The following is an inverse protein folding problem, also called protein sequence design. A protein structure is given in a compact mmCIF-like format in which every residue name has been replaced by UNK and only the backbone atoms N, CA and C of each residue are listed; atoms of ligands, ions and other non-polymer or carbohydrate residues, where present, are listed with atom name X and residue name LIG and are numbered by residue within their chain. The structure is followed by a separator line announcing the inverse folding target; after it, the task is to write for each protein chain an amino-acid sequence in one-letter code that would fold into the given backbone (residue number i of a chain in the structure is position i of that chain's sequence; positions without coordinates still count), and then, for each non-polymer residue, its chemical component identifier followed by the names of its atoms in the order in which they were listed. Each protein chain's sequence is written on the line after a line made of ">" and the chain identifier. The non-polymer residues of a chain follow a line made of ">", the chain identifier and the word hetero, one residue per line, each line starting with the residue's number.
data_IF_543409085234
#
_entry.id   IF_543409085234
#
_cell.length_a   1.000
_cell.length_b   1.000
_cell.length_c   1.000
_cell.angle_alpha   90.00
_cell.angle_beta   90.00
_cell.angle_gamma   90.00
#
_symmetry.space_group_name_H-M   'P 1'
#
loop_
_entity.id
_entity.type
_entity.pdbx_description
1 polymer ?
#
# COMPACT_ATOMS: atom_id res chain seq x y z
N UNK A 1 -14.58 5.08 -7.31
CA UNK A 1 -13.27 4.90 -6.62
C UNK A 1 -12.82 3.42 -6.68
N UNK A 2 -11.56 3.50 -7.01
CA UNK A 2 -10.52 1.89 -7.58
C UNK A 2 -9.39 1.93 -6.20
N UNK A 3 -9.27 0.46 -5.68
CA UNK A 3 -8.65 0.32 -4.71
C UNK A 3 -7.73 -0.77 -5.55
N UNK A 4 -6.23 -0.91 -5.15
CA UNK A 4 -5.20 -1.43 -6.01
C UNK A 4 -4.13 -1.99 -4.41
N UNK A 5 -3.81 -2.99 -4.73
CA UNK A 5 -2.35 -3.40 -3.40
C UNK A 5 -1.20 -3.29 -4.42
N UNK A 6 -0.31 -2.97 -3.59
CA UNK A 6 0.55 -2.74 -4.26
C UNK A 6 2.18 -2.63 -3.20
N UNK A 7 3.39 -2.78 -3.85
CA UNK A 7 4.34 -2.12 -3.18
C UNK A 7 4.92 -1.36 -3.50
N UNK A 8 5.13 -0.14 -2.11
CA UNK A 8 5.25 1.49 -2.20
C UNK A 8 6.60 1.24 -1.06
N UNK A 9 7.73 1.90 -2.24
CA UNK A 9 8.75 2.66 -1.54
C UNK A 9 8.29 4.19 -1.14
N UNK A 10 8.80 3.59 0.29
CA UNK A 10 8.75 4.80 1.62
C UNK A 10 10.00 4.83 2.11
N UNK A 11 10.11 5.78 2.92
CA UNK A 11 11.53 6.47 3.51
C UNK A 11 11.39 6.47 5.14
N UNK A 12 11.78 5.78 6.18
CA UNK A 12 11.85 5.79 7.27
C UNK A 12 13.06 6.10 7.80
N UNK A 13 12.99 7.35 8.83
CA UNK A 13 14.65 7.55 9.67
C UNK A 13 15.62 7.64 8.47
N UNK A 14 15.18 8.08 7.05
CA UNK A 14 16.41 7.86 5.78
C UNK A 14 17.11 6.84 4.92
N UNK A 15 16.40 5.58 6.27
CA UNK A 15 16.41 4.48 5.79
C UNK A 15 15.17 3.99 4.33
N UNK A 16 15.30 3.40 3.18
CA UNK A 16 14.72 3.29 2.65
C UNK A 16 14.18 2.04 2.75
N UNK A 17 12.54 1.79 2.85
CA UNK A 17 11.80 0.99 3.09
C UNK A 17 10.90 0.57 2.31
N UNK A 18 10.61 -1.10 1.63
CA UNK A 18 9.05 -1.43 0.89
C UNK A 18 8.59 -1.74 1.96
N UNK A 19 7.04 -0.66 1.79
CA UNK A 19 5.63 -1.04 2.77
C UNK A 19 4.86 -1.47 1.70
N UNK A 20 3.76 -3.19 1.74
CA UNK A 20 2.73 -3.56 1.07
C UNK A 20 1.88 -2.34 1.82
N UNK A 21 0.94 -1.29 1.03
CA UNK A 21 0.34 -1.21 0.99
C UNK A 21 -0.97 -0.79 0.14
N UNK A 22 -2.26 -0.66 0.66
CA UNK A 22 -3.54 -1.03 -0.61
C UNK A 22 -3.67 0.60 -0.38
N UNK A 23 -3.44 0.82 -1.77
CA UNK A 23 -3.84 2.45 -2.09
C UNK A 23 -5.47 2.61 -3.04
N UNK A 24 -6.31 3.62 -2.66
CA UNK A 24 -7.11 4.13 -3.45
C UNK A 24 -7.31 5.29 -3.00
N UNK A 25 -7.34 5.83 -4.57
CA UNK A 25 -7.65 7.00 -5.40
C UNK A 25 -8.95 7.48 -5.50
N UNK A 26 -9.72 8.75 -5.68
CA UNK A 26 -10.74 9.47 -5.74
C UNK A 26 -10.65 10.47 -6.78
N UNK A 27 -11.31 10.14 -8.19
CA UNK A 27 -11.47 10.84 -9.59
C UNK A 27 -12.77 11.36 -9.33
N UNK A 28 -12.67 12.60 -9.77
CA UNK A 28 -14.06 13.19 -9.89
C UNK A 28 -14.13 13.79 -11.41
N UNK A 29 -14.95 13.94 -12.48
CA UNK A 29 -14.57 14.74 -13.74
C UNK A 29 -15.57 15.98 -13.09
N UNK A 30 -14.60 16.84 -13.62
CA UNK A 30 -15.01 18.59 -13.92
C UNK A 30 -14.68 19.06 -14.63
N UNK A 31 -15.60 20.05 -15.60
CA UNK A 31 -15.24 20.62 -16.84
C UNK A 31 -14.60 19.52 -17.75
N UNK A 32 -15.10 18.82 -17.80
CA UNK A 32 -14.69 17.70 -18.82
C UNK A 32 -13.48 16.96 -18.39
N UNK A 33 -12.34 17.29 -17.64
CA UNK A 33 -11.01 16.93 -17.11
C UNK A 33 -11.81 16.02 -15.65
N UNK A 34 -10.04 14.79 -15.70
CA UNK A 34 -10.28 13.91 -14.55
C UNK A 34 -9.65 14.78 -13.65
N UNK A 35 -10.00 15.31 -11.74
CA UNK A 35 -9.04 15.66 -10.86
C UNK A 35 -9.16 14.95 -9.81
N UNK A 36 -7.65 14.68 -9.29
CA UNK A 36 -7.54 13.53 -8.72
C UNK A 36 -8.15 14.30 -7.16
N UNK A 37 -8.93 14.02 -6.37
CA UNK A 37 -9.69 15.13 -5.00
C UNK A 37 -9.23 14.25 -3.42
N UNK A 38 -8.88 12.67 -3.79
CA UNK A 38 -8.68 12.29 -2.60
C UNK A 38 -7.72 10.98 -3.06
N UNK A 39 -6.39 10.96 -1.93
CA UNK A 39 -5.77 9.34 -1.83
C UNK A 39 -5.80 9.06 -0.67
N UNK A 40 -5.91 7.48 -0.39
CA UNK A 40 -6.05 6.99 1.05
C UNK A 40 -5.32 6.09 0.73
N UNK A 41 -4.12 5.68 2.13
CA UNK A 41 -3.19 4.37 1.98
C UNK A 41 -3.58 3.59 3.40
N UNK A 42 -3.66 2.27 3.21
CA UNK A 42 -4.02 1.74 4.42
C UNK A 42 -2.86 0.34 4.19
N UNK A 43 -2.10 0.31 5.83
CA UNK A 43 -0.98 -1.37 5.43
C UNK A 43 -1.52 -2.41 4.86
N UNK A 44 -1.32 -3.09 4.49
CA UNK A 44 -1.76 -4.55 3.71
C UNK A 44 -1.05 -5.17 4.86
N UNK A 45 -2.32 -6.02 5.28
CA UNK A 45 -1.28 -6.54 7.11
C UNK A 45 -0.27 -7.77 6.88
N UNK A 46 0.99 -7.30 7.46
CA UNK A 46 1.91 -8.16 7.04
C UNK A 46 1.46 -10.04 7.72
N UNK A 47 1.78 -10.58 6.59
CA UNK A 47 1.55 -11.76 6.64
C UNK A 47 2.79 -12.32 8.03
N UNK A 48 2.24 -12.68 9.09
CA UNK A 48 3.50 -13.05 9.81
C UNK A 48 4.52 -13.48 9.95
N UNK A 49 5.68 -13.62 9.96
CA UNK A 49 6.78 -14.24 9.38
C UNK A 49 6.21 -16.01 9.48
N UNK A 50 6.46 -16.57 8.43
CA UNK A 50 6.34 -18.31 8.61
C UNK A 50 7.74 -18.25 9.34
N UNK A 51 7.31 -18.87 10.39
CA UNK A 51 8.94 -19.48 11.57
C UNK A 51 9.29 -20.39 10.75
N UNK A 52 10.60 -20.63 10.54
CA UNK A 52 11.46 -22.10 9.87
C UNK A 52 11.61 -22.30 10.95
N UNK A 53 11.08 -22.73 11.87
CA UNK A 53 11.06 -23.73 12.67
C UNK A 53 9.90 -25.21 12.99
N UNK A 54 9.50 -25.63 12.07
CA UNK A 54 8.76 -26.84 11.97
C UNK A 54 9.19 -27.91 11.21
N UNK A 55 10.87 -28.05 11.73
CA UNK A 55 11.56 -28.72 11.35
C UNK A 55 12.89 -29.88 12.28
N UNK A 56 12.28 -30.24 13.49
CA UNK A 56 13.55 -31.05 14.50
C UNK A 56 12.10 -31.51 15.77
N UNK A 57 11.59 -32.12 15.86
CA UNK A 57 11.81 -33.57 16.76
C UNK A 57 10.58 -34.42 16.79
#
# INVERSE_FOLDING_TARGET
>A
MTLTAGLHRATYQDHPVAVAVRGGQVWVRRDGRWQLVAIQFSPLAEEPPVSPGGAAR
#
